data_IF_425692878924
#
_entry.id   IF_425692878924
#
_cell.length_a   1.000
_cell.length_b   1.000
_cell.length_c   1.000
_cell.angle_alpha   90.00
_cell.angle_beta   90.00
_cell.angle_gamma   90.00
#
_symmetry.space_group_name_H-M   'P 1'
#
loop_
_entity.id
_entity.type
_entity.pdbx_description
1 polymer ?
#
# COMPACT_ATOMS: atom_id res chain seq x y z
N UNK A 1 25.96 -75.67 32.20
CA UNK A 1 24.59 -76.20 31.21
C UNK A 1 23.45 -75.23 31.78
N UNK A 2 23.07 -73.81 30.51
CA UNK A 2 21.35 -74.73 30.08
C UNK A 2 20.96 -73.72 30.71
N UNK A 3 20.08 -72.50 30.02
CA UNK A 3 20.04 -71.77 29.20
C UNK A 3 19.12 -70.62 28.78
N UNK A 4 19.10 -70.21 27.56
CA UNK A 4 18.89 -69.08 27.31
C UNK A 4 17.38 -68.93 26.28
N UNK A 5 16.67 -68.20 26.77
CA UNK A 5 15.64 -68.08 25.39
C UNK A 5 15.45 -67.48 24.29
N UNK A 6 15.43 -67.67 22.77
CA UNK A 6 15.66 -66.79 21.64
C UNK A 6 14.96 -65.85 21.35
N UNK A 7 14.98 -64.49 21.14
CA UNK A 7 14.29 -63.78 20.29
C UNK A 7 13.90 -63.32 18.92
N UNK A 8 12.81 -63.38 18.11
CA UNK A 8 12.30 -63.21 16.73
C UNK A 8 12.22 -61.90 16.60
N UNK A 9 12.35 -61.57 15.69
CA UNK A 9 12.30 -60.05 14.73
C UNK A 9 11.22 -60.55 13.67
N UNK A 10 10.16 -60.22 13.42
CA UNK A 10 9.45 -60.10 11.81
C UNK A 10 8.49 -59.12 11.49
N UNK A 11 9.26 -57.41 11.71
CA UNK A 11 7.74 -56.27 11.36
C UNK A 11 9.35 -55.63 10.67
N UNK A 12 10.19 -55.76 9.76
CA UNK A 12 11.17 -55.38 8.77
C UNK A 12 10.59 -55.63 7.25
N UNK A 13 10.07 -56.84 7.25
CA UNK A 13 9.61 -57.21 5.48
C UNK A 13 8.73 -56.82 5.25
N UNK A 14 7.46 -56.45 6.00
CA UNK A 14 6.29 -55.84 5.53
C UNK A 14 6.54 -54.31 4.89
N UNK A 15 7.55 -53.65 5.03
CA UNK A 15 7.42 -51.74 5.22
C UNK A 15 7.99 -51.82 3.75
N UNK A 16 8.68 -52.94 3.00
CA UNK A 16 9.71 -52.53 1.40
C UNK A 16 8.66 -52.80 0.40
N UNK A 17 7.86 -54.09 1.08
CA UNK A 17 7.18 -54.12 -0.12
C UNK A 17 6.00 -53.34 -0.56
N UNK A 18 5.59 -52.32 0.31
CA UNK A 18 4.31 -51.45 0.46
C UNK A 18 4.99 -50.17 -0.20
N UNK A 19 5.83 -50.18 -0.28
CA UNK A 19 6.71 -48.53 -0.43
C UNK A 19 7.13 -48.72 -2.47
N UNK A 20 7.31 -50.15 -2.57
CA UNK A 20 8.04 -50.21 -3.85
C UNK A 20 6.68 -50.44 -4.91
N UNK A 21 5.35 -50.80 -4.73
CA UNK A 21 4.21 -50.70 -5.71
C UNK A 21 3.44 -49.55 -5.72
N UNK A 22 3.53 -48.13 -4.82
CA UNK A 22 3.56 -46.97 -4.90
C UNK A 22 4.12 -46.33 -6.07
N UNK A 23 5.71 -46.62 -5.84
CA UNK A 23 6.54 -46.18 -7.38
C UNK A 23 5.63 -46.59 -8.56
N UNK A 24 5.92 -47.93 -8.64
CA UNK A 24 5.35 -48.17 -9.92
C UNK A 24 3.88 -47.37 -10.50
N UNK A 25 2.82 -46.88 -9.24
CA UNK A 25 1.32 -46.86 -9.98
C UNK A 25 1.87 -45.19 -9.64
N UNK A 26 2.63 -44.60 -9.23
CA UNK A 26 3.36 -42.93 -9.99
C UNK A 26 3.54 -42.59 -11.33
N UNK A 27 4.53 -43.75 -11.53
CA UNK A 27 5.22 -43.99 -13.20
C UNK A 27 4.56 -43.96 -14.26
N UNK A 28 3.25 -45.28 -14.23
CA UNK A 28 2.52 -45.46 -14.73
C UNK A 28 1.36 -44.23 -15.24
N UNK A 29 0.89 -43.39 -13.84
CA UNK A 29 0.11 -42.11 -14.29
C UNK A 29 0.85 -41.11 -14.80
N UNK A 30 2.22 -41.22 -15.14
CA UNK A 30 3.04 -40.31 -15.23
C UNK A 30 3.24 -40.22 -16.76
N UNK A 31 3.19 -41.45 -17.53
CA UNK A 31 2.84 -42.09 -19.10
C UNK A 31 1.76 -42.07 -19.83
N UNK A 32 0.76 -41.75 -19.47
CA UNK A 32 -0.71 -41.79 -19.78
C UNK A 32 -0.93 -40.22 -19.87
N UNK A 33 -0.01 -39.17 -19.06
CA UNK A 33 -0.34 -37.90 -19.66
C UNK A 33 0.37 -37.19 -20.82
N UNK A 34 1.28 -38.15 -20.92
CA UNK A 34 2.44 -37.65 -22.33
C UNK A 34 1.76 -37.80 -23.80
N UNK A 35 0.73 -39.02 -23.71
CA UNK A 35 0.21 -38.97 -25.22
C UNK A 35 -0.91 -37.94 -25.61
N UNK A 36 -1.28 -37.12 -25.16
CA UNK A 36 -2.66 -35.83 -25.52
C UNK A 36 -2.39 -34.86 -25.75
N UNK A 37 -0.69 -34.71 -26.22
CA UNK A 37 -1.02 -33.10 -26.95
C UNK A 37 -0.15 -33.28 -28.13
N UNK A 38 -0.93 -33.82 -29.09
CA UNK A 38 -0.38 -33.32 -30.18
C UNK A 38 -1.68 -33.21 -31.03
N UNK A 39 -1.70 -31.88 -31.80
CA UNK A 39 -2.68 -31.21 -32.88
C UNK A 39 -2.33 -29.79 -33.60
N UNK A 40 -2.03 -29.95 -34.39
CA UNK A 40 -2.22 -28.82 -35.44
C UNK A 40 -0.98 -28.05 -35.83
N UNK A 41 -0.05 -28.23 -36.69
CA UNK A 41 0.20 -27.41 -37.92
C UNK A 41 -0.40 -26.24 -38.12
N UNK A 42 0.14 -25.05 -38.13
CA UNK A 42 -0.32 -23.87 -38.53
C UNK A 42 0.59 -22.88 -39.75
N UNK A 43 1.05 -22.96 -40.21
CA UNK A 43 2.10 -22.38 -41.57
C UNK A 43 2.33 -20.80 -40.77
N UNK A 44 3.14 -20.26 -40.74
CA UNK A 44 3.86 -19.14 -40.58
C UNK A 44 4.97 -19.18 -41.86
N UNK A 45 4.90 -18.30 -43.18
CA UNK A 45 5.90 -17.70 -43.50
C UNK A 45 6.42 -16.72 -43.29
N UNK A 46 7.62 -16.56 -43.62
CA UNK A 46 8.32 -15.36 -42.81
C UNK A 46 8.78 -14.05 -43.82
N UNK A 47 8.26 -13.18 -43.05
CA UNK A 47 8.53 -11.65 -43.72
C UNK A 47 9.99 -10.53 -43.48
N UNK A 48 11.32 -11.07 -44.15
CA UNK A 48 11.85 -10.59 -44.08
C UNK A 48 12.82 -8.90 -43.36
N UNK A 49 13.58 -9.60 -42.37
CA UNK A 49 14.28 -8.20 -41.86
C UNK A 49 15.19 -7.49 -42.89
N UNK A 50 15.31 -6.51 -42.41
CA UNK A 50 16.19 -5.50 -43.52
C UNK A 50 17.47 -5.13 -42.65
N UNK A 51 18.65 -5.31 -42.83
CA UNK A 51 19.68 -4.75 -42.07
C UNK A 51 20.04 -3.69 -42.69
N UNK A 52 20.08 -2.76 -42.00
CA UNK A 52 21.60 -1.83 -43.01
C UNK A 52 22.59 -1.24 -41.50
N UNK A 53 23.79 -1.73 -42.11
CA UNK A 53 25.32 -1.77 -41.00
C UNK A 53 25.60 -0.57 -42.09
N UNK A 54 26.09 0.07 -41.30
CA UNK A 54 27.32 0.85 -42.18
C UNK A 54 28.37 1.43 -40.86
N UNK A 55 29.61 0.92 -41.17
CA UNK A 55 30.93 0.98 -40.50
C UNK A 55 31.67 2.22 -40.30
N UNK A 56 32.69 2.76 -39.55
CA UNK A 56 34.08 2.59 -39.51
C UNK A 56 34.50 2.65 -38.18
N UNK A 57 35.30 2.08 -37.98
CA UNK A 57 36.26 1.86 -36.72
C UNK A 57 37.83 2.83 -37.64
N UNK A 58 38.91 2.96 -37.20
CA UNK A 58 39.57 2.74 -35.92
C UNK A 58 40.51 3.76 -35.12
N UNK A 59 41.37 3.38 -33.93
CA UNK A 59 42.11 3.75 -33.68
C UNK A 59 42.68 4.02 -32.15
N UNK A 60 43.25 3.43 -31.19
CA UNK A 60 44.32 3.93 -29.67
C UNK A 60 43.74 3.53 -28.63
N UNK A 61 44.59 2.36 -28.77
CA UNK A 61 45.23 1.98 -27.32
C UNK A 61 46.70 1.87 -27.56
N UNK A 62 47.33 1.92 -26.22
CA UNK A 62 47.45 1.39 -24.77
C UNK A 62 48.17 2.24 -24.16
N UNK A 63 47.73 1.76 -22.71
CA UNK A 63 48.59 0.97 -21.67
C UNK A 63 48.65 0.73 -19.57
N UNK A 64 48.88 -0.37 -19.82
CA UNK A 64 49.13 -1.66 -18.48
C UNK A 64 48.80 -0.77 -17.43
N UNK A 65 48.60 -1.01 -15.81
CA UNK A 65 48.65 -1.32 -14.78
C UNK A 65 48.34 -2.27 -13.93
N UNK A 66 49.10 -2.92 -13.10
CA UNK A 66 48.76 -4.05 -12.59
C UNK A 66 48.58 -4.23 -11.07
N UNK A 67 47.65 -4.92 -10.64
CA UNK A 67 47.28 -6.06 -9.05
C UNK A 67 47.49 -4.95 -8.22
N UNK A 68 46.97 -5.44 -6.92
CA UNK A 68 47.03 -6.10 -6.12
C UNK A 68 45.81 -6.30 -5.26
N UNK A 69 45.77 -7.67 -4.56
CA UNK A 69 44.92 -8.53 -3.56
C UNK A 69 45.01 -8.04 -2.26
N UNK A 70 44.41 -7.47 -1.42
CA UNK A 70 44.35 -7.64 -0.10
C UNK A 70 43.22 -7.95 0.65
N UNK A 71 43.18 -9.46 1.13
CA UNK A 71 42.72 -9.68 2.28
C UNK A 71 42.79 -9.52 3.72
N UNK A 72 41.51 -8.57 4.56
CA UNK A 72 41.98 -8.56 5.82
C UNK A 72 40.57 -8.66 6.56
N UNK A 73 40.30 -9.08 7.37
CA UNK A 73 39.76 -9.92 8.15
C UNK A 73 38.96 -9.12 9.52
N UNK A 74 37.68 -9.42 9.87
CA UNK A 74 37.00 -9.37 11.22
C UNK A 74 36.82 -7.62 11.56
N UNK A 75 35.49 -8.52 11.98
CA UNK A 75 34.93 -7.55 13.16
C UNK A 75 33.66 -6.33 13.02
N UNK A 76 32.49 -6.36 12.49
CA UNK A 76 30.91 -5.42 12.25
C UNK A 76 30.60 -5.26 13.56
N UNK A 77 30.45 -4.41 14.26
CA UNK A 77 29.56 -3.82 14.84
C UNK A 77 28.46 -3.46 14.37
N UNK A 78 27.12 -3.69 14.96
CA UNK A 78 25.50 -2.85 14.78
C UNK A 78 25.83 -1.90 14.71
N UNK A 79 24.96 -1.01 14.15
CA UNK A 79 24.49 0.53 14.53
C UNK A 79 23.39 0.10 14.58
N UNK A 80 22.93 0.90 15.94
CA UNK A 80 21.73 1.18 16.35
C UNK A 80 21.89 2.60 16.20
N UNK A 81 20.54 3.23 15.37
CA UNK A 81 20.25 4.16 15.06
C UNK A 81 19.03 5.50 16.06
N UNK A 82 20.55 5.82 16.72
CA UNK A 82 19.71 7.28 17.39
C UNK A 82 20.16 8.41 16.80
N UNK A 83 18.91 8.98 15.90
CA UNK A 83 18.87 9.95 15.55
C UNK A 83 18.82 10.93 16.48
N UNK A 84 19.58 12.10 16.86
CA UNK A 84 20.26 13.17 17.28
C UNK A 84 19.98 14.63 16.50
N UNK A 85 19.40 15.14 16.57
CA UNK A 85 19.08 16.41 15.94
C UNK A 85 20.32 17.60 15.77
N UNK A 86 21.08 17.62 14.88
CA UNK A 86 21.98 18.97 14.67
C UNK A 86 23.00 18.94 13.24
N UNK A 87 22.27 19.85 12.32
CA UNK A 87 23.70 20.11 11.67
C UNK A 87 22.28 21.31 10.78
N UNK A 88 23.05 22.45 10.23
CA UNK A 88 22.48 23.84 10.40
C UNK A 88 21.90 24.36 8.88
N UNK A 89 21.18 25.39 9.61
CA UNK A 89 20.86 26.02 7.97
C UNK A 89 21.51 26.77 7.05
N UNK A 90 21.84 26.15 5.87
CA UNK A 90 22.28 26.83 4.43
C UNK A 90 21.62 28.27 3.88
N UNK A 91 21.79 29.03 4.26
CA UNK A 91 21.61 30.09 3.43
C UNK A 91 22.06 30.21 2.86
N UNK A 92 21.38 30.47 1.65
CA UNK A 92 21.28 30.98 0.10
C UNK A 92 20.74 31.97 -0.47
N UNK A 93 21.11 33.26 -0.05
CA UNK A 93 21.03 34.82 -0.59
C UNK A 93 20.39 34.90 -1.95
N UNK A 94 20.09 35.36 -2.76
CA UNK A 94 19.83 36.36 -3.83
C UNK A 94 18.91 35.55 -4.93
N UNK A 95 17.61 36.29 -4.78
CA UNK A 95 17.03 36.19 -5.74
C UNK A 95 16.08 37.56 -6.01
N UNK A 96 16.12 38.80 -6.54
CA UNK A 96 15.92 39.71 -6.17
C UNK A 96 14.67 39.74 -8.14
N UNK A 97 13.18 39.22 -7.13
CA UNK A 97 12.13 39.20 -8.36
C UNK A 97 11.52 40.55 -7.77
N UNK A 98 10.89 41.81 -8.38
CA UNK A 98 9.77 42.81 -8.19
C UNK A 98 8.84 42.38 -8.62
N UNK A 99 8.06 41.88 -7.61
CA UNK A 99 6.77 41.82 -7.76
C UNK A 99 5.80 42.80 -7.52
N UNK A 100 5.34 43.85 -8.09
CA UNK A 100 4.23 44.68 -7.28
C UNK A 100 2.90 44.12 -7.06
N UNK A 101 2.44 43.45 -5.69
CA UNK A 101 1.19 43.42 -5.92
C UNK A 101 0.30 44.37 -5.51
N UNK A 102 -0.79 44.57 -6.13
CA UNK A 102 -1.47 46.11 -6.15
C UNK A 102 -2.49 45.31 -5.11
N UNK A 103 -2.83 45.96 -3.40
CA UNK A 103 -3.60 45.50 -2.68
C UNK A 103 -5.24 45.76 -2.92
N UNK A 104 -6.03 45.22 -3.64
CA UNK A 104 -7.26 45.54 -3.38
C UNK A 104 -8.00 45.54 -1.93
N UNK A 105 -7.83 46.61 -1.50
CA UNK A 105 -9.01 47.10 0.16
C UNK A 105 -10.50 46.77 -0.38
N UNK A 106 -10.91 46.07 0.28
CA UNK A 106 -12.41 45.53 0.29
C UNK A 106 -12.38 45.92 1.83
N UNK A 107 -13.81 47.03 1.23
CA UNK A 107 -14.02 47.78 2.53
C UNK A 107 -15.61 46.92 2.52
N UNK A 108 -15.67 46.27 4.03
CA UNK A 108 -17.19 45.84 4.20
C UNK A 108 -17.97 47.01 4.44
N UNK A 109 -19.10 47.31 3.93
CA UNK A 109 -20.36 48.09 4.36
C UNK A 109 -20.61 47.77 5.40
N UNK A 110 -21.51 48.52 6.40
CA UNK A 110 -22.01 48.47 7.62
C UNK A 110 -23.28 47.53 7.57
N UNK A 111 -23.56 46.38 7.81
CA UNK A 111 -24.77 45.84 8.11
C UNK A 111 -25.42 46.28 9.32
N UNK A 112 -26.49 46.85 8.55
CA UNK A 112 -27.78 47.51 9.48
C UNK A 112 -28.47 46.58 10.82
N UNK A 113 -28.37 47.22 11.73
CA UNK A 113 -28.48 46.15 12.93
C UNK A 113 -30.25 46.11 12.97
N UNK A 114 -30.52 44.69 12.70
CA UNK A 114 -32.28 44.45 13.10
C UNK A 114 -32.87 44.22 14.38
N UNK A 115 -33.92 45.01 14.63
CA UNK A 115 -34.41 45.18 16.33
C UNK A 115 -34.70 43.73 16.54
N UNK A 116 -34.55 43.14 18.26
CA UNK A 116 -35.34 41.56 18.61
C UNK A 116 -36.44 41.58 18.36
N UNK A 117 -37.11 40.50 17.72
CA UNK A 117 -38.27 40.18 17.50
C UNK A 117 -38.30 39.18 19.05
N UNK A 118 -40.09 38.73 19.55
CA UNK A 118 -40.51 38.71 21.08
C UNK A 118 -39.98 37.15 21.27
N UNK A 119 -39.84 36.52 22.61
CA UNK A 119 -39.71 35.75 23.00
C UNK A 119 -40.87 34.62 23.14
N UNK A 120 -40.62 33.89 21.92
CA UNK A 120 -41.40 32.60 22.08
C UNK A 120 -40.91 31.36 22.64
N UNK A 121 -41.75 31.04 23.12
CA UNK A 121 -41.41 30.04 24.40
C UNK A 121 -41.26 29.05 23.66
N UNK A 122 -39.96 28.47 24.86
CA UNK A 122 -39.19 26.78 24.28
C UNK A 122 -39.87 25.97 24.00
N UNK A 123 -40.28 25.68 22.84
CA UNK A 123 -40.42 23.98 22.88
C UNK A 123 -39.02 23.32 22.96
N UNK A 124 -38.93 22.14 23.38
CA UNK A 124 -37.49 20.98 23.50
C UNK A 124 -37.54 20.60 21.84
N UNK A 125 -36.60 21.50 21.10
CA UNK A 125 -35.81 21.17 19.84
C UNK A 125 -35.62 19.99 20.19
N UNK A 126 -36.35 18.47 20.15
CA UNK A 126 -35.88 16.89 19.65
C UNK A 126 -34.85 17.54 18.65
N UNK A 127 -33.86 17.08 18.83
CA UNK A 127 -31.93 16.80 17.70
C UNK A 127 -32.96 15.84 17.42
N UNK A 128 -33.01 15.86 16.14
CA UNK A 128 -33.27 14.51 15.57
C UNK A 128 -31.79 13.52 15.93
N UNK A 129 -32.63 12.00 16.24
CA UNK A 129 -31.31 11.02 16.48
C UNK A 129 -30.85 10.58 14.85
N UNK A 130 -29.49 11.03 14.67
CA UNK A 130 -28.49 10.95 13.70
C UNK A 130 -29.51 9.31 13.01
N UNK A 131 -29.36 9.55 12.04
CA UNK A 131 -30.17 7.90 10.89
C UNK A 131 -28.59 6.93 11.16
N UNK A 132 -29.15 5.73 10.64
CA UNK A 132 -27.54 5.31 11.02
C UNK A 132 -26.98 5.50 9.58
N UNK A 133 -25.38 5.54 9.49
CA UNK A 133 -25.23 5.37 8.05
C UNK A 133 -25.66 4.60 7.02
N UNK A 134 -25.23 4.48 5.96
CA UNK A 134 -26.21 3.94 4.81
C UNK A 134 -24.89 2.97 4.01
N UNK A 135 -23.44 3.13 4.10
CA UNK A 135 -22.17 2.22 3.83
C UNK A 135 -21.59 2.16 5.39
N UNK A 136 -21.18 1.10 5.69
CA UNK A 136 -19.83 1.07 6.74
C UNK A 136 -18.57 0.00 6.41
N UNK A 137 -17.39 0.57 5.59
CA UNK A 137 -16.63 -0.34 4.95
C UNK A 137 -15.47 -0.26 6.26
N UNK A 138 -15.12 -1.93 6.68
CA UNK A 138 -13.63 -1.54 7.19
C UNK A 138 -12.38 -1.15 5.85
N UNK A 139 -11.49 -0.02 6.35
CA UNK A 139 -10.74 0.42 6.00
C UNK A 139 -9.28 -0.34 6.37
N UNK A 140 -8.81 -1.25 5.83
CA UNK A 140 -7.73 -1.84 6.60
C UNK A 140 -6.54 -1.26 6.64
N UNK A 141 -5.50 -0.86 7.50
CA UNK A 141 -4.33 -0.43 7.45
C UNK A 141 -3.22 -1.30 7.75
N UNK A 142 -2.26 -1.36 6.80
CA UNK A 142 -0.93 -1.94 6.81
C UNK A 142 -0.21 -1.23 6.26
N UNK A 143 1.48 -1.17 6.87
CA UNK A 143 2.82 -0.69 6.35
C UNK A 143 3.49 -1.66 6.02
N UNK A 144 4.48 -2.37 6.87
CA UNK A 144 5.16 -2.85 5.97
C UNK A 144 5.14 -4.91 6.49
N UNK A 145 5.53 -5.33 5.70
CA UNK A 145 5.04 -6.69 5.16
C UNK A 145 6.38 -7.75 5.66
N UNK A 146 7.02 -7.73 6.34
CA UNK A 146 8.49 -8.49 6.83
C UNK A 146 8.24 -9.44 8.16
N UNK A 147 9.81 -9.65 8.34
CA UNK A 147 9.78 -9.87 9.59
C UNK A 147 10.92 -9.58 10.61
N UNK A 148 10.32 -8.45 11.70
CA UNK A 148 10.64 -7.51 12.50
C UNK A 148 9.72 -7.31 13.83
N UNK A 149 9.72 -8.47 14.82
CA UNK A 149 9.07 -9.29 16.25
C UNK A 149 9.46 -7.77 17.13
N UNK A 150 8.10 -7.49 17.76
CA UNK A 150 8.13 -6.37 18.44
C UNK A 150 8.07 -5.25 17.86
N UNK A 151 7.17 -5.00 16.36
CA UNK A 151 7.26 -3.70 16.08
C UNK A 151 5.68 -3.95 15.07
N UNK A 152 5.24 -3.40 16.00
CA UNK A 152 2.99 -3.85 15.98
C UNK A 152 2.82 -3.12 14.35
N UNK A 153 3.87 -1.74 13.82
CA UNK A 153 3.21 -1.66 12.16
C UNK A 153 3.99 -2.97 10.94
N UNK A 154 4.60 -3.79 11.51
CA UNK A 154 4.98 -4.94 10.83
C UNK A 154 4.57 -6.24 10.84
N UNK A 155 3.79 -6.47 9.81
CA UNK A 155 3.26 -8.01 9.78
C UNK A 155 3.81 -9.07 8.93
N UNK A 156 3.96 -10.05 9.75
CA UNK A 156 4.56 -11.29 8.69
C UNK A 156 3.89 -11.44 7.67
N UNK A 157 4.77 -11.61 6.30
CA UNK A 157 4.00 -12.26 5.24
C UNK A 157 2.79 -13.64 5.64
N UNK A 158 3.42 -14.23 6.44
CA UNK A 158 2.67 -15.49 6.72
C UNK A 158 1.15 -14.85 7.34
N UNK A 159 1.30 -14.29 8.00
CA UNK A 159 -0.15 -13.65 8.66
C UNK A 159 -0.48 -12.79 8.01
N UNK A 160 -0.13 -12.47 6.69
CA UNK A 160 -0.85 -11.57 6.02
C UNK A 160 -1.78 -12.59 5.04
N UNK A 161 -0.80 -13.57 4.44
CA UNK A 161 -1.57 -14.88 3.67
C UNK A 161 -2.65 -15.51 4.72
N UNK A 162 -2.52 -15.17 6.24
CA UNK A 162 -3.64 -16.30 7.23
C UNK A 162 -5.31 -14.83 6.79
N UNK A 163 -4.45 -13.45 7.19
CA UNK A 163 -5.42 -12.72 6.55
C UNK A 163 -6.36 -12.53 5.31
N UNK A 164 -5.70 -12.57 3.83
CA UNK A 164 -6.29 -12.77 2.83
C UNK A 164 -6.91 -13.82 2.72
N UNK A 165 -6.67 -15.09 2.69
CA UNK A 165 -7.21 -16.65 3.22
C UNK A 165 -8.67 -16.55 3.87
N UNK A 166 -8.45 -15.64 5.29
CA UNK A 166 -9.58 -15.57 5.66
C UNK A 166 -11.04 -14.78 5.21
N UNK A 167 -10.49 -13.81 4.50
CA UNK A 167 -10.97 -12.40 3.56
C UNK A 167 -12.11 -13.45 2.53
N UNK A 168 -10.45 -14.11 1.69
CA UNK A 168 -11.31 -14.98 0.40
C UNK A 168 -12.01 -15.48 0.98
N UNK A 169 -11.57 -16.99 2.25
CA UNK A 169 -12.93 -17.79 2.36
C UNK A 169 -14.39 -17.78 3.13
N UNK A 170 -14.41 -16.63 3.73
CA UNK A 170 -15.67 -15.90 4.61
C UNK A 170 -16.19 -14.78 3.25
N UNK A 171 -16.15 -14.70 2.11
CA UNK A 171 -16.31 -13.79 1.46
C UNK A 171 -16.83 -12.30 1.67
N UNK A 172 -15.54 -12.17 2.17
CA UNK A 172 -15.39 -10.55 2.32
C UNK A 172 -14.58 -10.03 0.77
N UNK A 173 -15.07 -8.75 0.14
CA UNK A 173 -14.85 -8.33 -1.14
C UNK A 173 -13.88 -7.24 -0.88
N UNK A 174 -12.59 -7.82 -0.89
CA UNK A 174 -11.51 -6.49 -1.21
C UNK A 174 -11.61 -5.69 -2.65
N UNK A 175 -12.25 -4.54 -2.40
CA UNK A 175 -12.39 -3.60 -3.45
C UNK A 175 -11.22 -2.42 -4.02
N UNK A 176 -11.16 -1.99 -5.21
CA UNK A 176 -10.46 -0.85 -5.57
C UNK A 176 -11.24 0.44 -4.86
N UNK A 177 -10.06 1.35 -4.64
CA UNK A 177 -10.36 2.74 -4.11
C UNK A 177 -11.56 3.37 -5.24
N UNK A 178 -11.48 3.37 -6.17
CA UNK A 178 -12.98 4.02 -6.67
C UNK A 178 -13.86 3.19 -6.89
N UNK A 179 -13.91 1.83 -6.63
CA UNK A 179 -15.42 1.14 -6.20
C UNK A 179 -15.84 2.03 -4.28
N UNK A 180 -14.62 1.95 -3.60
CA UNK A 180 -14.95 1.97 -2.58
C UNK A 180 -15.63 3.80 -2.25
N UNK A 181 -14.68 4.64 -3.48
CA UNK A 181 -15.59 5.96 -2.95
C UNK A 181 -17.11 6.00 -3.75
N UNK A 182 -17.16 5.68 -4.87
CA UNK A 182 -18.54 5.44 -5.32
C UNK A 182 -19.75 4.43 -3.91
N UNK A 183 -18.99 3.55 -3.27
CA UNK A 183 -19.97 3.13 -2.34
C UNK A 183 -20.62 4.43 -0.98
N UNK A 184 -19.09 5.27 -0.79
CA UNK A 184 -19.21 6.32 -0.04
C UNK A 184 -20.31 7.14 -0.63
N UNK A 185 -20.03 7.37 -1.74
CA UNK A 185 -20.89 8.79 -2.21
C UNK A 185 -21.95 8.32 -2.71
N UNK A 186 -22.36 6.80 -2.61
CA UNK A 186 -23.99 6.76 -2.70
C UNK A 186 -24.41 6.48 -4.54
N UNK A 187 -23.31 6.59 -5.54
CA UNK A 187 -23.82 7.25 -6.53
C UNK A 187 -23.21 5.76 -7.25
N UNK A 188 -23.08 4.50 -7.22
CA UNK A 188 -23.29 3.53 -7.86
C UNK A 188 -24.05 3.02 -8.62
N UNK A 189 -24.24 2.69 -9.54
CA UNK A 189 -25.16 2.12 -10.21
C UNK A 189 -25.51 0.89 -10.12
N UNK A 190 -23.95 -0.07 -9.84
CA UNK A 190 -23.92 -1.63 -9.36
C UNK A 190 -24.64 -2.13 -8.26
N UNK A 191 -25.31 -2.70 -7.60
CA UNK A 191 -25.61 -3.35 -6.49
C UNK A 191 -24.23 -3.56 -5.94
N UNK A 192 -23.93 -3.01 -4.32
CA UNK A 192 -22.94 -2.89 -3.48
C UNK A 192 -22.30 -4.63 -3.59
N UNK A 193 -21.14 -4.63 -3.61
CA UNK A 193 -20.50 -5.80 -3.20
C UNK A 193 -20.95 -6.45 -1.70
N UNK A 194 -21.19 -7.95 -1.91
CA UNK A 194 -20.99 -8.56 0.03
C UNK A 194 -20.24 -8.05 0.57
N UNK A 195 -19.79 -7.87 1.75
CA UNK A 195 -19.17 -7.92 2.57
C UNK A 195 -18.02 -6.65 1.94
N UNK A 196 -17.66 -5.67 1.83
CA UNK A 196 -16.57 -4.77 1.09
C UNK A 196 -15.90 -4.77 1.86
N UNK A 197 -14.32 -4.08 1.85
CA UNK A 197 -13.52 -4.31 2.16
C UNK A 197 -12.31 -3.67 1.81
N UNK A 198 -11.63 -2.12 2.14
CA UNK A 198 -10.62 -1.87 1.66
C UNK A 198 -9.23 -1.96 1.98
N UNK A 199 -8.22 -2.34 1.10
CA UNK A 199 -6.65 -2.73 1.64
C UNK A 199 -6.11 -1.37 1.19
N UNK A 200 -5.29 -1.28 2.66
CA UNK A 200 -4.61 0.18 2.55
C UNK A 200 -3.43 0.14 2.82
N UNK A 201 -2.23 0.19 2.34
CA UNK A 201 -0.97 0.21 2.60
C UNK A 201 -0.11 1.20 2.71
N UNK A 202 0.56 1.70 3.69
CA UNK A 202 1.14 3.16 3.47
C UNK A 202 2.53 3.27 3.79
N UNK A 203 3.54 4.16 3.42
CA UNK A 203 4.58 4.61 3.54
C UNK A 203 5.47 4.23 1.87
N UNK A 204 5.38 2.85 1.46
CA UNK A 204 5.91 2.61 0.65
C UNK A 204 7.23 1.66 0.40
N UNK A 205 6.87 1.01 1.27
CA UNK A 205 7.99 0.04 1.77
C UNK A 205 7.86 -0.69 0.36
N UNK A 206 10.01 -1.69 0.26
CA UNK A 206 9.66 -2.88 -0.74
C UNK A 206 9.31 -3.88 -0.52
N UNK A 207 8.99 -4.51 0.63
CA UNK A 207 8.23 -5.16 0.79
C UNK A 207 6.75 -5.50 0.45
N UNK A 208 6.19 -4.45 0.17
CA UNK A 208 4.90 -4.02 -0.71
C UNK A 208 4.57 -4.83 -1.70
N UNK A 209 5.66 -4.84 -2.61
CA UNK A 209 6.19 -5.09 -3.91
C UNK A 209 6.63 -6.52 -3.63
N UNK A 210 7.47 -7.01 -3.01
CA UNK A 210 8.09 -8.05 -3.12
C UNK A 210 7.68 -9.69 -2.21
N UNK A 211 6.54 -9.22 -1.22
CA UNK A 211 5.86 -9.83 -0.15
C UNK A 211 4.21 -9.79 -0.42
N UNK A 212 3.92 -8.41 -0.60
CA UNK A 212 2.30 -8.21 -0.21
C UNK A 212 1.29 -8.33 -1.61
N UNK A 213 2.23 -7.51 -3.04
CA UNK A 213 1.41 -8.46 -3.97
C UNK A 213 1.59 -9.49 -4.38
N UNK A 214 2.32 -10.35 -5.02
CA UNK A 214 2.06 -12.31 -4.78
C UNK A 214 1.15 -12.53 -3.67
N UNK A 215 0.80 -12.04 -2.44
CA UNK A 215 -0.14 -12.70 -1.71
C UNK A 215 -1.20 -12.63 -2.30
N UNK A 216 -1.62 -11.07 -2.29
CA UNK A 216 -2.99 -10.50 -2.89
C UNK A 216 -3.70 -10.94 -4.12
N UNK A 217 -1.98 -11.21 -4.88
CA UNK A 217 -2.37 -11.97 -6.14
C UNK A 217 -2.80 -13.00 -6.54
N UNK A 218 -3.10 -13.69 -5.54
CA UNK A 218 -3.54 -15.47 -5.22
C UNK A 218 -4.96 -15.29 -5.63
N UNK A 219 -5.37 -14.03 -5.11
CA UNK A 219 -7.15 -13.74 -5.05
C UNK A 219 -7.56 -12.35 -5.32
N UNK A 220 -6.64 -12.21 -6.40
CA UNK A 220 -6.70 -11.22 -7.63
C UNK A 220 -7.31 -9.71 -6.53
N UNK A 221 -7.05 -9.92 -5.15
CA UNK A 221 -7.44 -8.70 -4.37
C UNK A 221 -6.67 -7.38 -4.52
N UNK A 222 -7.49 -6.02 -5.40
CA UNK A 222 -6.79 -4.77 -5.06
C UNK A 222 -6.63 -4.13 -4.03
N UNK A 223 -5.63 -3.12 -3.97
CA UNK A 223 -5.72 -2.36 -2.65
C UNK A 223 -5.00 -1.43 -3.35
N UNK A 224 -4.95 -0.17 -2.21
CA UNK A 224 -4.04 1.13 -2.46
C UNK A 224 -3.02 1.32 -1.74
N UNK A 225 -1.85 1.79 -2.40
CA UNK A 225 -0.81 2.15 -1.37
C UNK A 225 -0.91 3.64 -1.09
N UNK A 226 -0.43 4.18 -0.43
CA UNK A 226 0.14 5.63 -0.04
C UNK A 226 1.30 5.51 -0.20
N UNK A 227 2.04 6.28 -0.98
CA UNK A 227 3.28 6.64 -0.69
C UNK A 227 3.66 8.00 -0.21
N UNK A 228 5.22 8.17 0.05
CA UNK A 228 5.97 9.52 0.41
C UNK A 228 6.58 9.28 -1.22
N UNK A 229 7.00 10.41 -1.93
CA UNK A 229 7.45 10.09 -3.25
C UNK A 229 9.04 10.74 -3.04
N UNK A 230 9.27 11.36 -2.07
CA UNK A 230 10.67 11.95 -1.95
C UNK A 230 11.50 11.09 -1.03
N UNK A 231 10.89 9.64 -0.48
CA UNK A 231 11.71 8.14 0.05
C UNK A 231 11.58 7.14 -1.21
N UNK A 232 10.93 7.72 -2.66
CA UNK A 232 11.07 6.65 -3.69
C UNK A 232 12.45 6.17 -3.76
N UNK A 233 13.23 5.32 -4.14
CA UNK A 233 14.78 5.00 -4.27
C UNK A 233 15.41 4.88 -2.83
N UNK A 234 15.32 5.21 -1.77
CA UNK A 234 16.07 5.11 -0.74
C UNK A 234 15.89 3.77 -0.13
N UNK A 235 16.89 3.13 0.72
CA UNK A 235 17.01 1.85 0.83
C UNK A 235 15.97 1.31 2.21
N UNK A 236 14.92 0.32 1.70
CA UNK A 236 14.13 0.06 2.09
C UNK A 236 12.08 0.38 1.36
N UNK A 237 12.83 0.87 0.30
CA UNK A 237 11.46 1.72 -0.01
C UNK A 237 11.44 1.22 -1.74
N UNK A 238 9.95 1.52 -1.98
CA UNK A 238 9.60 1.27 -3.50
C UNK A 238 10.65 2.09 -4.30
N UNK A 239 11.40 1.24 -5.47
CA UNK A 239 11.51 2.48 -6.79
C UNK A 239 10.37 2.39 -7.61
N UNK A 240 10.29 3.48 -8.59
CA UNK A 240 9.23 3.75 -9.44
C UNK A 240 8.74 2.84 -10.59
N UNK A 241 9.97 1.92 -10.87
CA UNK A 241 9.55 0.60 -11.24
C UNK A 241 9.09 -0.38 -10.69
N UNK A 242 8.82 -0.60 -9.27
CA UNK A 242 7.94 -1.53 -8.91
C UNK A 242 6.46 -0.61 -8.38
N UNK A 243 6.73 0.43 -8.26
CA UNK A 243 5.67 1.25 -7.99
C UNK A 243 4.45 1.02 -9.33
N UNK A 244 5.20 0.88 -11.12
CA UNK A 244 4.44 0.86 -11.58
C UNK A 244 3.64 -0.50 -12.01
N UNK A 245 4.93 -1.53 -11.50
CA UNK A 245 4.04 -3.03 -11.54
C UNK A 245 3.22 -3.07 -10.50
N UNK A 246 2.99 -2.80 -9.45
CA UNK A 246 2.27 -2.34 -8.49
C UNK A 246 0.79 -1.60 -8.96
N UNK A 247 0.81 -0.54 -9.62
CA UNK A 247 -0.35 -0.36 -10.58
C UNK A 247 -1.12 -0.71 -11.89
N UNK A 248 0.09 -1.38 -12.40
CA UNK A 248 -0.32 -2.42 -13.26
C UNK A 248 -1.04 -3.80 -12.46
N UNK A 249 -1.05 -4.32 -11.75
CA UNK A 249 -1.35 -4.97 -10.95
C UNK A 249 -2.85 -4.92 -10.43
N UNK A 250 -3.73 -3.14 -10.59
CA UNK A 250 -4.75 -3.47 -10.00
C UNK A 250 -4.89 -2.38 -9.05
N UNK A 251 -3.31 -1.90 -8.55
CA UNK A 251 -3.35 -1.20 -6.83
C UNK A 251 -3.49 0.40 -7.21
N UNK A 252 -4.16 1.12 -6.69
CA UNK A 252 -4.45 2.55 -6.68
C UNK A 252 -3.32 3.28 -6.22
N UNK A 253 -2.37 4.21 -6.33
CA UNK A 253 -1.52 4.47 -5.93
C UNK A 253 -1.79 6.58 -5.52
N UNK A 254 -1.47 6.33 -4.30
CA UNK A 254 -2.12 7.57 -3.47
C UNK A 254 -0.90 8.40 -2.87
N UNK A 255 -0.95 9.75 -2.52
CA UNK A 255 0.08 10.29 -1.75
C UNK A 255 -0.04 10.26 -0.13
N UNK A 256 0.91 10.13 0.87
CA UNK A 256 1.24 10.29 1.66
C UNK A 256 2.15 11.51 2.51
N UNK A 257 1.63 12.49 1.79
CA UNK A 257 3.07 13.51 1.76
C UNK A 257 4.48 13.41 0.63
N UNK A 258 5.15 14.32 0.94
CA UNK A 258 6.42 14.18 -0.14
C UNK A 258 7.38 13.53 0.93
N UNK A 259 7.58 13.86 2.19
CA UNK A 259 8.48 13.32 3.02
C UNK A 259 8.42 12.67 4.52
N UNK A 260 6.82 12.36 4.34
CA UNK A 260 6.28 11.81 5.58
C UNK A 260 6.28 12.60 7.17
N UNK A 261 6.04 14.20 6.26
CA UNK A 261 6.69 15.19 8.02
C UNK A 261 5.15 14.82 9.02
N UNK A 262 5.15 15.71 10.41
CA UNK A 262 3.89 15.81 11.37
C UNK A 262 3.32 16.77 10.37
N UNK A 263 2.66 17.15 9.81
CA UNK A 263 1.72 18.24 8.72
C UNK A 263 1.26 19.22 9.48
N UNK A 264 1.04 18.84 11.04
CA UNK A 264 0.94 20.22 11.53
C UNK A 264 2.21 20.77 12.60
N UNK A 265 3.05 20.47 11.86
CA UNK A 265 4.25 20.98 13.33
C UNK A 265 5.22 22.16 11.62
N UNK A 266 4.44 22.11 10.59
CA UNK A 266 4.63 22.60 9.45
C UNK A 266 3.79 24.29 9.23
N UNK A 267 4.99 25.18 8.68
CA UNK A 267 4.08 26.24 7.99
C UNK A 267 3.07 26.17 6.78
N UNK A 268 1.83 26.88 6.58
CA UNK A 268 0.90 26.90 5.46
C UNK A 268 1.72 26.28 4.09
N UNK A 269 3.01 26.67 3.71
CA UNK A 269 3.82 26.58 2.40
C UNK A 269 4.46 25.44 2.33
N UNK A 270 4.69 25.01 3.82
CA UNK A 270 5.43 23.46 3.28
C UNK A 270 4.30 22.72 3.41
N UNK A 271 3.71 22.68 4.34
CA UNK A 271 1.96 21.59 4.25
C UNK A 271 1.65 21.95 2.45
N UNK A 272 1.26 22.84 1.94
CA UNK A 272 1.34 23.11 0.26
C UNK A 272 2.12 21.90 -0.31
N UNK A 273 3.66 22.28 -0.10
CA UNK A 273 4.55 21.57 -0.69
C UNK A 273 4.45 19.88 -0.75
N UNK A 274 4.17 19.80 0.87
CA UNK A 274 4.34 18.36 1.17
C UNK A 274 3.32 17.41 0.50
N UNK A 275 1.94 17.98 0.24
CA UNK A 275 0.34 17.99 -0.12
C UNK A 275 0.51 17.68 -1.75
N UNK A 276 1.10 18.74 -2.18
CA UNK A 276 0.75 18.88 -3.87
C UNK A 276 1.88 18.68 -4.91
N UNK A 277 3.35 18.75 -4.06
CA UNK A 277 4.41 17.92 -4.84
C UNK A 277 3.95 16.55 -4.83
N UNK A 278 3.47 16.00 -3.88
CA UNK A 278 3.12 14.26 -3.47
C UNK A 278 2.57 14.09 -4.79
N UNK A 279 1.66 14.80 -5.18
CA UNK A 279 0.31 14.38 -5.54
C UNK A 279 0.89 14.75 -7.16
N UNK A 280 1.71 15.90 -7.63
CA UNK A 280 1.86 16.17 -8.80
C UNK A 280 3.34 14.57 -9.28
N UNK A 281 3.78 14.25 -8.18
CA UNK A 281 4.92 13.23 -8.83
C UNK A 281 4.42 12.14 -9.05
N UNK A 282 3.49 11.45 -8.79
CA UNK A 282 2.59 10.58 -8.58
C UNK A 282 2.07 10.29 -10.06
N UNK A 283 0.96 11.62 -10.64
CA UNK A 283 0.71 12.19 -11.60
C UNK A 283 1.32 12.35 -12.74
N UNK A 284 2.36 12.77 -12.57
CA UNK A 284 3.50 12.30 -13.80
C UNK A 284 4.51 10.84 -13.88
N UNK A 285 4.37 10.15 -12.79
CA UNK A 285 5.08 9.02 -12.85
C UNK A 285 4.21 7.84 -13.65
N UNK A 286 2.59 8.13 -13.28
CA UNK A 286 1.81 6.95 -13.56
C UNK A 286 0.57 7.51 -14.66
N UNK A 287 0.44 9.11 -15.00
CA UNK A 287 -0.47 9.53 -15.58
C UNK A 287 -2.28 9.04 -15.20
N UNK A 288 -1.88 9.18 -13.62
CA UNK A 288 -3.29 8.80 -12.74
C UNK A 288 -4.48 9.82 -12.33
N UNK A 289 -5.23 9.87 -11.48
CA UNK A 289 -5.23 10.99 -10.87
C UNK A 289 -4.91 10.63 -9.41
N UNK A 290 -4.58 11.64 -8.85
CA UNK A 290 -4.16 11.45 -7.16
C UNK A 290 -4.68 12.08 -5.97
N UNK A 291 -6.03 11.97 -6.41
CA UNK A 291 -6.69 13.08 -5.51
C UNK A 291 -7.63 12.25 -4.43
N UNK A 292 -6.41 11.44 -3.42
CA UNK A 292 -7.08 10.54 -1.95
C UNK A 292 -5.81 10.65 -1.01
N UNK A 293 -6.19 11.82 -0.85
CA UNK A 293 -4.39 11.78 0.83
C UNK A 293 -4.38 10.70 1.48
N UNK A 294 -3.55 10.34 2.34
CA UNK A 294 -3.19 9.57 3.55
C UNK A 294 -2.71 10.34 4.46
N UNK A 295 -2.93 11.07 5.72
CA UNK A 295 -1.91 11.94 6.29
C UNK A 295 -1.00 11.03 6.99
N UNK A 296 0.20 11.46 6.98
CA UNK A 296 1.55 10.62 7.78
C UNK A 296 0.84 10.42 9.44
N UNK A 297 1.31 9.81 10.35
CA UNK A 297 0.42 9.71 11.71
C UNK A 297 -0.88 10.02 11.44
N UNK A 298 -1.69 10.10 10.85
CA UNK A 298 -3.34 10.76 10.66
C UNK A 298 -3.25 12.23 11.20
N UNK A 299 -1.88 13.10 10.92
CA UNK A 299 -2.23 14.31 11.66
C UNK A 299 -2.83 15.32 10.69
N UNK A 300 -3.12 16.06 11.05
CA UNK A 300 -3.76 17.35 10.40
C UNK A 300 -4.56 18.49 11.52
N UNK A 301 -4.10 19.68 10.48
CA UNK A 301 -4.86 20.94 11.35
C UNK A 301 -5.67 21.07 10.12
N UNK A 302 -6.38 22.50 10.67
CA UNK A 302 -7.33 23.46 9.85
C UNK A 302 -6.77 23.94 8.26
N UNK A 303 -5.23 23.83 8.52
CA UNK A 303 -4.53 24.78 7.21
C UNK A 303 -4.32 23.56 5.95
N UNK A 304 -4.16 22.31 6.91
CA UNK A 304 -3.95 21.08 6.04
C UNK A 304 -5.36 20.75 5.11
N UNK A 305 -6.54 20.75 5.96
CA UNK A 305 -7.92 20.64 5.34
C UNK A 305 -8.54 21.84 4.15
N UNK A 306 -7.86 22.91 4.49
CA UNK A 306 -7.85 23.88 3.66
C UNK A 306 -7.23 23.91 1.81
N UNK A 307 -5.94 23.31 2.50
CA UNK A 307 -5.11 22.87 1.04
C UNK A 307 -5.96 21.79 0.46
N UNK A 308 -5.71 20.44 1.06
CA UNK A 308 -6.62 19.86 0.42
C UNK A 308 -8.25 20.21 0.00
N UNK A 309 -8.95 20.99 0.18
CA UNK A 309 -10.58 21.55 -0.10
C UNK A 309 -10.07 22.63 -1.66
N UNK A 310 -8.89 23.36 -1.32
CA UNK A 310 -8.95 24.43 -2.29
C UNK A 310 -7.92 23.76 -3.84
N UNK A 311 -7.52 22.46 -3.46
CA UNK A 311 -6.94 21.66 -4.56
C UNK A 311 -7.50 20.60 -4.97
N UNK A 312 -9.39 20.38 -4.78
CA UNK A 312 -9.83 19.29 -5.51
C UNK A 312 -9.48 18.13 -4.75
N UNK A 313 -8.63 17.59 -4.00
CA UNK A 313 -8.81 16.56 -2.93
C UNK A 313 -9.85 16.16 -3.03
N UNK A 314 -10.68 15.01 -2.93
CA UNK A 314 -12.05 14.12 -2.95
C UNK A 314 -12.08 13.74 -1.13
N UNK A 315 -11.16 12.73 -1.00
CA UNK A 315 -10.98 12.12 0.16
C UNK A 315 -9.55 12.25 1.41
N UNK A 316 -9.67 11.91 2.09
CA UNK A 316 -8.29 11.67 3.44
C UNK A 316 -8.75 11.23 4.33
N UNK A 317 -7.72 9.40 4.29
CA UNK A 317 -7.72 9.23 5.53
C UNK A 317 -6.76 9.31 7.29
N UNK A 318 -7.58 8.87 7.78
CA UNK A 318 -6.39 9.33 9.14
C UNK A 318 -6.27 8.02 9.73
N UNK A 319 -5.75 7.92 11.09
CA UNK A 319 -5.58 6.64 12.07
C UNK A 319 -6.40 6.60 12.95
N UNK A 320 -7.43 7.46 12.89
CA UNK A 320 -8.75 7.20 13.89
C UNK A 320 -9.24 5.76 13.89
N UNK A 321 -9.37 5.19 14.65
CA UNK A 321 -9.84 3.73 14.97
C UNK A 321 -11.51 3.85 14.36
N UNK A 322 -12.14 2.98 13.49
CA UNK A 322 -13.00 2.66 13.22
C UNK A 322 -13.59 2.30 11.23
N UNK A 323 -14.86 2.03 11.43
CA UNK A 323 -15.52 1.96 9.88
C UNK A 323 -15.75 3.48 9.43
N UNK A 324 -14.81 3.36 7.88
CA UNK A 324 -15.10 4.48 6.72
C UNK A 324 -16.89 4.24 6.84
N UNK A 325 -17.60 5.63 6.95
CA UNK A 325 -19.21 5.90 6.79
C UNK A 325 -19.61 7.12 5.13
N UNK A 326 -20.73 6.80 4.85
CA UNK A 326 -21.57 7.90 4.25
C UNK A 326 -21.94 9.39 4.79
N UNK A 327 -21.34 9.23 6.58
CA UNK A 327 -21.95 9.90 7.10
C UNK A 327 -20.52 11.31 7.83
N UNK A 328 -19.06 10.70 7.43
CA UNK A 328 -18.22 11.48 7.89
C UNK A 328 -17.38 12.06 6.74
N UNK A 329 -17.04 13.33 7.35
CA UNK A 329 -15.89 14.35 6.55
C UNK A 329 -15.39 13.66 5.76
N UNK A 330 -15.54 14.61 4.17
CA UNK A 330 -14.38 13.72 3.24
C UNK A 330 -13.19 13.47 3.66
N UNK A 331 -12.40 14.56 3.96
CA UNK A 331 -10.86 14.84 4.54
C UNK A 331 -10.50 13.77 5.84
N UNK A 332 -11.74 12.97 6.29
CA UNK A 332 -11.83 12.47 7.48
C UNK A 332 -12.35 10.79 7.81
N UNK A 333 -11.60 10.26 6.86
CA UNK A 333 -12.55 8.89 6.87
C UNK A 333 -11.20 8.43 7.91
N UNK A 334 -12.09 7.36 8.64
CA UNK A 334 -11.60 6.27 9.70
C UNK A 334 -11.05 5.06 9.07
N UNK A 335 -10.12 4.46 9.95
CA UNK A 335 -9.57 3.38 9.40
C UNK A 335 -9.13 2.06 10.82
N UNK A 336 -8.96 0.98 10.13
CA UNK A 336 -8.56 -0.03 11.14
C UNK A 336 -7.39 -0.11 11.00
N UNK A 337 -6.58 0.35 12.21
CA UNK A 337 -5.39 -0.54 12.10
C UNK A 337 -4.81 -1.76 12.18
N UNK A 338 -3.85 -2.35 11.01
CA UNK A 338 -3.45 -4.14 11.88
C UNK A 338 -2.05 -4.12 11.87
N UNK A 339 -2.27 -4.48 13.68
CA UNK A 339 -1.16 -4.49 14.36
C UNK A 339 -0.90 -6.25 14.03
N UNK A 340 0.78 -6.15 13.14
CA UNK A 340 1.41 -7.10 12.73
C UNK A 340 1.55 -8.61 13.99
N UNK A 341 1.58 -8.15 15.18
CA UNK A 341 1.44 -8.94 16.37
C UNK A 341 0.63 -9.36 16.92
N UNK A 342 -0.77 -8.92 16.67
CA UNK A 342 -1.54 -9.93 16.83
C UNK A 342 -1.80 -10.98 15.83
N UNK A 343 -2.81 -11.76 16.54
CA UNK A 343 -3.33 -13.16 15.85
C UNK A 343 -4.34 -13.17 15.11
N UNK A 344 -4.76 -14.34 13.93
CA UNK A 344 -6.51 -14.00 12.83
C UNK A 344 -7.02 -13.84 14.16
N UNK A 345 -7.28 -14.57 15.25
CA UNK A 345 -9.05 -14.29 15.76
C UNK A 345 -8.76 -12.39 16.09
N UNK A 346 -7.95 -11.99 16.85
CA UNK A 346 -7.81 -10.88 16.93
C UNK A 346 -8.19 -9.82 15.49
N UNK A 347 -7.53 -10.26 14.63
CA UNK A 347 -7.86 -9.60 13.49
C UNK A 347 -9.41 -9.68 12.62
N UNK A 348 -10.00 -11.00 13.38
CA UNK A 348 -11.35 -11.06 13.03
C UNK A 348 -12.73 -10.23 13.69
N UNK A 349 -11.95 -9.86 14.62
CA UNK A 349 -12.87 -9.30 15.61
C UNK A 349 -12.79 -7.72 15.09
N UNK A 350 -11.99 -7.20 14.19
CA UNK A 350 -12.11 -6.27 13.29
C UNK A 350 -12.92 -6.26 12.42
N UNK A 351 -13.57 -6.95 11.68
CA UNK A 351 -14.30 -7.30 10.57
C UNK A 351 -15.96 -6.91 11.19
N UNK A 352 -16.63 -6.60 10.58
CA UNK A 352 -18.06 -6.34 10.54
C UNK A 352 -18.52 -8.06 10.55
N UNK A 353 -19.47 -8.49 11.77
CA UNK A 353 -20.25 -9.47 12.02
C UNK A 353 -21.24 -9.59 11.29
N UNK A 354 -21.19 -10.31 10.06
CA UNK A 354 -22.77 -10.95 8.87
C UNK A 354 -23.03 -12.13 9.61
N UNK A 355 -25.05 -11.97 10.26
CA UNK A 355 -25.26 -13.17 10.33
C UNK A 355 -25.59 -14.01 9.38
#
# INVERSE_FOLDING_TARGET
MVGVPMNFPSKRILFYSLLAGLFTLLFLLLASCLSSFNYGIGDFSPIPAIIEVQSATPMGSPSEGQSEVLVSTKDKPTPSLEITPDHPLIENTDLTMKSSVTLVTYVSAPVAAATPAAKGADQPTIKPTPSAPKVSIPVLNYHSVTIDPGNIVVISPAKLEEQMTYLHDHGYTPVSLATFISLIEGNGSAAAPEKPVLLTFDDGYIDNYEQALPILAKYAFPATLFISPGMVDQVGYLNWEQIKKLHEAGWDIQPHGMTHPHLPKLSANQQAYEILEARKQIEEQLGVKADVFCYPYGEFNKITLKILMDHGFRYAFTTQQGYATDQQPPYQLKRIFINGEEDLHSFIKKLPKHD
#
